data_IF_297821389603
#
_entry.id   IF_297821389603
#
_cell.length_a   1.000
_cell.length_b   1.000
_cell.length_c   1.000
_cell.angle_alpha   90.00
_cell.angle_beta   90.00
_cell.angle_gamma   90.00
#
_symmetry.space_group_name_H-M   'P 1'
#
loop_
_entity.id
_entity.type
_entity.pdbx_description
1 polymer ?
#
# COMPACT_ATOMS: atom_id res chain seq x y z
N UNK A 1 -26.66 26.36 13.23
CA UNK A 1 -25.80 25.71 13.36
C UNK A 1 -25.69 24.74 12.16
N UNK A 2 -24.01 25.22 11.76
CA UNK A 2 -23.62 24.47 10.58
C UNK A 2 -23.31 22.97 11.09
N UNK A 3 -24.18 21.82 9.95
CA UNK A 3 -24.16 20.08 10.19
C UNK A 3 -22.65 19.64 10.12
N UNK A 4 -22.23 19.30 11.53
CA UNK A 4 -20.88 18.66 11.15
C UNK A 4 -20.43 17.88 9.58
N UNK A 5 -19.32 18.48 9.44
CA UNK A 5 -18.56 18.00 8.27
C UNK A 5 -19.02 16.09 8.21
N UNK A 6 -19.69 15.83 7.67
CA UNK A 6 -19.22 13.80 7.48
C UNK A 6 -18.11 13.99 7.01
N UNK A 7 -17.06 13.13 7.25
CA UNK A 7 -15.88 12.67 7.10
C UNK A 7 -16.41 11.93 5.27
N UNK A 8 -15.45 12.64 4.39
CA UNK A 8 -16.05 12.31 2.88
C UNK A 8 -15.12 10.88 3.10
N UNK A 9 -15.72 9.48 3.23
CA UNK A 9 -14.58 8.42 3.05
C UNK A 9 -14.76 8.44 1.47
N UNK A 10 -13.71 8.95 0.75
CA UNK A 10 -13.15 8.45 -0.21
C UNK A 10 -13.13 7.24 -0.36
N UNK A 11 -13.01 6.92 -1.71
CA UNK A 11 -13.16 5.42 -2.19
C UNK A 11 -11.46 5.20 -2.41
N UNK A 12 -10.90 4.44 -2.13
CA UNK A 12 -9.56 3.81 -2.01
C UNK A 12 -9.50 3.07 -3.46
N UNK A 13 -9.21 3.82 -4.75
CA UNK A 13 -8.88 3.07 -5.73
C UNK A 13 -7.28 2.25 -6.08
N UNK A 14 -7.14 1.33 -6.65
CA UNK A 14 -5.65 0.58 -6.76
C UNK A 14 -5.71 0.42 -8.07
N UNK A 15 -4.68 1.84 -8.56
CA UNK A 15 -4.53 1.61 -10.18
C UNK A 15 -3.28 0.36 -10.35
N UNK A 16 -3.46 -0.34 -11.59
CA UNK A 16 -2.31 -1.10 -12.43
C UNK A 16 -2.35 -0.81 -13.54
N UNK A 17 -1.17 -1.13 -14.08
CA UNK A 17 -0.44 -1.21 -15.31
C UNK A 17 -1.92 -1.94 -16.37
N UNK A 18 -2.32 -1.60 -17.64
CA UNK A 18 -3.28 -2.58 -18.35
C UNK A 18 -3.01 -3.59 -18.69
N UNK A 19 -1.96 -4.00 -18.67
CA UNK A 19 -1.32 -5.20 -19.46
C UNK A 19 -2.26 -6.11 -18.46
N UNK A 20 -2.20 -5.81 -16.79
CA UNK A 20 -2.08 -7.02 -15.63
C UNK A 20 -3.73 -6.77 -15.81
N UNK A 21 -4.19 -7.97 -16.28
CA UNK A 21 -5.41 -8.37 -15.64
C UNK A 21 -6.28 -8.96 -14.51
N UNK A 22 -4.82 -9.53 -13.48
CA UNK A 22 -4.86 -10.54 -12.56
C UNK A 22 -5.78 -9.60 -11.90
N UNK A 23 -7.23 -10.44 -11.18
CA UNK A 23 -8.07 -9.61 -9.96
C UNK A 23 -7.25 -9.79 -8.72
N UNK A 24 -7.25 -8.73 -8.15
CA UNK A 24 -6.42 -8.55 -6.54
C UNK A 24 -7.61 -8.10 -5.39
N UNK A 25 -7.31 -9.39 -4.68
CA UNK A 25 -8.27 -9.06 -3.26
C UNK A 25 -7.25 -8.05 -2.20
N UNK A 26 -7.61 -7.39 -1.50
CA UNK A 26 -7.01 -6.19 -0.45
C UNK A 26 -6.06 -7.02 0.29
N UNK A 27 -6.23 -8.59 0.55
CA UNK A 27 -5.19 -9.44 1.01
C UNK A 27 -3.83 -9.38 0.07
N UNK A 28 -4.06 -9.20 -1.41
CA UNK A 28 -2.84 -9.99 -2.27
C UNK A 28 -1.84 -8.18 -2.04
N UNK A 29 -2.79 -7.06 -2.58
CA UNK A 29 -2.56 -5.77 -2.24
C UNK A 29 -1.69 -5.46 -0.80
N UNK A 30 -1.97 -6.11 0.40
CA UNK A 30 -1.08 -5.86 1.49
C UNK A 30 -0.10 -6.56 1.31
N UNK A 31 -0.05 -7.48 0.30
CA UNK A 31 1.24 -8.51 0.55
C UNK A 31 2.03 -8.31 -0.78
N UNK A 32 1.83 -7.15 -1.43
CA UNK A 32 2.34 -6.40 -2.26
C UNK A 32 3.07 -5.63 -1.93
N UNK A 33 2.45 -4.47 -0.91
CA UNK A 33 3.00 -3.36 -0.73
C UNK A 33 3.89 -3.77 0.72
N UNK A 34 3.82 -4.88 1.25
CA UNK A 34 4.69 -5.25 2.29
C UNK A 34 5.57 -6.00 1.55
N UNK A 35 6.17 -6.50 0.46
CA UNK A 35 7.43 -6.98 -0.48
C UNK A 35 7.38 -8.51 0.22
N UNK A 36 5.69 -9.40 0.88
CA UNK A 36 5.92 -10.56 0.63
C UNK A 36 5.31 -11.21 -0.54
N UNK A 37 4.66 -10.54 -1.01
CA UNK A 37 4.14 -10.83 -3.21
C UNK A 37 5.46 -9.96 -3.74
N UNK A 38 6.66 -10.03 -4.24
CA UNK A 38 7.24 -9.47 -5.03
C UNK A 38 7.40 -10.19 -7.18
N UNK A 39 6.96 -10.89 -6.94
CA UNK A 39 6.87 -11.39 -9.01
C UNK A 39 4.58 -11.93 -8.94
N UNK A 40 4.41 -11.21 -10.01
CA UNK A 40 3.53 -11.90 -10.58
C UNK A 40 3.11 -13.59 -11.38
N UNK A 41 2.53 -13.85 -10.91
CA UNK A 41 2.54 -15.58 -12.20
C UNK A 41 3.18 -15.96 -12.95
N UNK A 42 3.21 -14.89 -13.88
CA UNK A 42 4.01 -15.02 -14.92
C UNK A 42 5.81 -14.74 -14.60
N UNK A 43 5.69 -14.73 -13.27
CA UNK A 43 7.24 -14.26 -12.84
C UNK A 43 7.73 -12.55 -13.14
N UNK A 44 7.06 -12.01 -13.82
CA UNK A 44 7.53 -10.75 -14.02
C UNK A 44 7.62 -9.74 -12.24
N UNK A 45 8.67 -8.67 -12.06
CA UNK A 45 8.30 -8.33 -10.93
C UNK A 45 7.61 -7.27 -11.15
N UNK A 46 6.87 -7.36 -9.83
CA UNK A 46 5.92 -6.39 -9.13
C UNK A 46 7.01 -5.37 -8.91
N UNK A 47 6.41 -4.10 -8.98
CA UNK A 47 7.04 -2.58 -8.65
C UNK A 47 5.55 -1.56 -8.39
N UNK A 48 5.18 -1.96 -6.68
CA UNK A 48 4.44 -1.15 -5.99
C UNK A 48 5.23 0.24 -5.75
N UNK A 49 4.01 1.34 -6.15
CA UNK A 49 4.46 2.70 -5.39
C UNK A 49 3.64 3.24 -5.07
N UNK A 50 4.04 4.07 -4.02
CA UNK A 50 3.30 4.48 -2.26
C UNK A 50 3.54 5.92 -2.75
N UNK A 51 2.03 6.13 -2.50
CA UNK A 51 1.86 8.40 -2.59
C UNK A 51 2.85 8.82 -1.49
N UNK A 52 3.06 10.29 -1.99
CA UNK A 52 3.87 10.73 -0.95
C UNK A 52 3.31 10.56 0.70
N UNK A 53 4.60 10.44 1.73
CA UNK A 53 4.15 10.44 3.05
C UNK A 53 2.92 12.29 3.33
N UNK A 54 2.17 11.55 4.48
CA UNK A 54 1.72 12.73 5.53
C UNK A 54 -0.09 12.78 4.26
N UNK A 55 -0.22 12.69 3.05
CA UNK A 55 -1.57 12.49 2.57
C UNK A 55 -2.49 11.49 3.18
N UNK A 56 -3.90 11.94 2.84
CA UNK A 56 -4.96 11.07 3.87
C UNK A 56 -4.92 10.03 2.89
N UNK A 57 -4.61 9.40 1.72
CA UNK A 57 -4.86 8.65 0.63
C UNK A 57 -3.89 7.81 1.56
N UNK A 58 -2.89 7.94 1.21
CA UNK A 58 -1.43 7.02 1.72
C UNK A 58 -1.98 6.54 3.87
N UNK A 59 -2.73 7.20 4.65
CA UNK A 59 -3.27 6.69 5.69
C UNK A 59 -4.03 6.25 5.79
N UNK A 60 -4.98 6.59 5.30
CA UNK A 60 -6.37 5.68 4.81
C UNK A 60 -5.91 3.99 4.09
N UNK A 61 -4.78 3.89 2.96
CA UNK A 61 -4.64 3.07 2.78
C UNK A 61 -3.09 1.87 3.58
N UNK A 62 -2.49 2.24 4.61
CA UNK A 62 -2.16 1.53 5.62
C UNK A 62 -2.84 1.23 6.22
N UNK A 63 -3.87 1.69 6.92
CA UNK A 63 -5.11 1.32 8.07
C UNK A 63 -6.22 0.28 7.20
N UNK A 64 -6.72 0.66 6.17
CA UNK A 64 -7.42 -0.17 5.43
C UNK A 64 -6.81 -1.47 4.87
N UNK A 65 -5.97 -1.01 3.93
CA UNK A 65 -5.45 -2.17 3.53
C UNK A 65 -4.22 -2.99 4.36
N UNK A 66 -3.07 -2.46 4.94
CA UNK A 66 -2.06 -2.92 5.39
C UNK A 66 -2.27 -3.38 6.61
N UNK A 67 -3.39 -2.77 7.31
CA UNK A 67 -3.96 -3.32 8.93
C UNK A 67 -2.60 -2.50 9.47
N UNK A 68 -2.16 -1.54 9.51
CA UNK A 68 -1.02 -1.24 10.14
C UNK A 68 -1.07 0.46 10.38
N UNK A 69 -0.52 1.13 11.79
CA UNK A 69 -0.43 2.21 11.85
C UNK A 69 1.07 2.71 11.40
N UNK A 70 1.29 4.08 11.37
CA UNK A 70 2.53 4.28 10.95
C UNK A 70 3.74 3.74 11.75
N UNK A 71 3.87 3.63 12.96
CA UNK A 71 4.43 2.95 14.07
C UNK A 71 4.93 1.65 13.94
N UNK A 72 4.06 0.62 13.78
CA UNK A 72 4.03 -0.78 13.42
C UNK A 72 4.57 -1.15 11.99
N UNK A 73 4.06 0.12 11.05
CA UNK A 73 5.25 -0.03 9.79
C UNK A 73 6.70 0.17 9.89
N UNK A 74 7.07 1.37 10.64
CA UNK A 74 8.08 1.01 10.81
C UNK A 74 8.82 0.42 11.56
N UNK A 75 8.36 -0.27 12.85
CA UNK A 75 9.02 -1.86 13.31
C UNK A 75 9.14 -2.83 12.21
N UNK A 76 8.01 -3.07 11.19
CA UNK A 76 7.97 -3.97 10.63
C UNK A 76 9.11 -3.91 9.56
N UNK A 77 9.57 -2.55 8.83
CA UNK A 77 10.84 -2.12 7.88
C UNK A 77 11.81 -2.29 8.35
N UNK A 78 12.02 -2.29 9.73
CA UNK A 78 13.23 -2.45 10.40
C UNK A 78 13.75 -3.48 10.70
N UNK A 79 12.56 -4.48 10.74
CA UNK A 79 13.08 -5.72 10.71
C UNK A 79 13.10 -6.70 9.19
N UNK A 80 12.71 -6.15 8.18
CA UNK A 80 12.80 -5.77 6.65
C UNK A 80 14.39 -5.32 6.48
N UNK A 81 15.11 -4.62 6.72
CA UNK A 81 16.04 -4.48 6.03
C UNK A 81 16.97 -4.93 6.64
N UNK A 82 17.17 -5.59 7.65
CA UNK A 82 18.14 -6.78 8.08
C UNK A 82 17.77 -7.80 7.02
N UNK A 83 16.98 -7.82 6.77
CA UNK A 83 16.65 -8.97 5.20
C UNK A 83 17.05 -8.72 4.13
N UNK A 84 17.86 -7.01 4.10
CA UNK A 84 17.84 -6.58 2.54
C UNK A 84 16.63 -6.33 1.79
N UNK A 85 15.47 -6.50 2.22
CA UNK A 85 14.15 -5.84 1.84
C UNK A 85 14.28 -4.17 2.23
N UNK A 86 13.64 -3.52 1.11
CA UNK A 86 13.56 -2.13 1.41
C UNK A 86 11.98 -1.84 0.92
N UNK A 87 11.38 -0.92 1.69
CA UNK A 87 9.50 -0.55 0.99
C UNK A 87 9.65 0.30 -0.31
N UNK A 88 8.03 0.16 -0.44
CA UNK A 88 7.81 0.17 -2.06
C UNK A 88 8.64 1.81 -2.11
N UNK A 89 8.94 2.39 -3.38
CA UNK A 89 9.24 3.97 -3.79
C UNK A 89 8.41 4.64 -3.87
N UNK A 90 8.48 5.83 -2.80
CA UNK A 90 7.22 6.81 -3.28
C UNK A 90 7.85 7.66 -4.45
N UNK A 91 6.07 8.06 -4.88
CA UNK A 91 6.18 8.56 -5.68
C UNK A 91 6.46 10.31 -5.73
N UNK A 92 7.60 10.70 -6.37
CA UNK A 92 8.49 11.67 -6.26
C UNK A 92 7.94 13.15 -7.56
#
# INVERSE_FOLDING_TARGET
MPAPAVPEEHALAIVVHPARTAALGIEDVAHIFLRKRRFWEDGAPIVALNREPGTAARAAFSRRVLRADPAQLEEYWNHKYFDGVFPPTVLS
#
